data_IF_910885178442
#
_entry.id   IF_910885178442
#
_cell.length_a   1.000
_cell.length_b   1.000
_cell.length_c   1.000
_cell.angle_alpha   90.00
_cell.angle_beta   90.00
_cell.angle_gamma   90.00
#
_symmetry.space_group_name_H-M   'P 1'
#
loop_
_entity.id
_entity.type
_entity.pdbx_description
1 polymer ?
#
# COMPACT_ATOMS: atom_id res chain seq x y z
N UNK A 1 36.57 -8.48 11.78
CA UNK A 1 35.52 -7.39 11.18
C UNK A 1 34.40 -8.50 10.43
N UNK A 2 33.92 -9.43 11.28
CA UNK A 2 32.99 -10.05 10.61
C UNK A 2 31.26 -9.76 11.32
N UNK A 3 30.56 -10.13 9.84
CA UNK A 3 28.61 -10.06 10.34
C UNK A 3 28.00 -9.28 10.22
N UNK A 4 28.08 -7.71 10.08
CA UNK A 4 27.32 -7.14 10.40
C UNK A 4 26.54 -7.25 9.59
N UNK A 5 26.56 -7.63 7.89
CA UNK A 5 25.66 -7.88 6.57
C UNK A 5 24.72 -8.69 7.11
N UNK A 6 25.08 -10.02 7.59
CA UNK A 6 24.65 -11.14 8.11
C UNK A 6 23.12 -10.83 8.90
N UNK A 7 22.96 -10.19 10.04
CA UNK A 7 21.68 -9.00 10.75
C UNK A 7 21.11 -8.29 9.57
N UNK A 8 21.49 -7.66 8.69
CA UNK A 8 20.93 -7.22 8.02
C UNK A 8 20.12 -7.83 7.15
N UNK A 9 20.36 -8.51 6.43
CA UNK A 9 19.59 -9.66 5.46
C UNK A 9 18.92 -10.48 6.15
N UNK A 10 19.21 -10.88 7.46
CA UNK A 10 17.95 -11.49 8.40
C UNK A 10 16.99 -10.32 8.42
N UNK A 11 17.15 -9.30 8.93
CA UNK A 11 16.15 -8.07 9.32
C UNK A 11 15.21 -7.62 7.91
N UNK A 12 15.67 -7.83 6.83
CA UNK A 12 15.34 -7.71 5.50
C UNK A 12 14.40 -8.89 5.02
N UNK A 13 14.94 -10.55 5.36
CA UNK A 13 14.07 -11.44 5.02
C UNK A 13 12.21 -11.78 5.92
N UNK A 14 12.70 -11.19 6.85
CA UNK A 14 11.68 -11.25 8.22
C UNK A 14 11.18 -10.39 8.93
N UNK A 15 10.66 -9.28 8.34
CA UNK A 15 10.41 -7.86 8.99
C UNK A 15 9.27 -8.51 9.94
N UNK A 16 8.39 -9.36 9.85
CA UNK A 16 7.33 -9.76 10.66
C UNK A 16 7.38 -10.62 11.76
N UNK A 17 9.09 -10.96 12.32
CA UNK A 17 9.43 -11.27 13.95
C UNK A 17 9.28 -9.80 14.65
N UNK A 18 9.73 -9.16 14.38
CA UNK A 18 9.40 -7.70 15.44
C UNK A 18 8.36 -6.89 15.93
N UNK A 19 7.22 -7.10 14.85
CA UNK A 19 5.74 -7.31 14.77
C UNK A 19 5.00 -7.90 15.89
N UNK A 20 5.12 -9.45 15.28
CA UNK A 20 4.52 -10.04 16.31
C UNK A 20 4.43 -10.64 17.94
N UNK A 21 6.05 -9.86 17.88
CA UNK A 21 6.09 -9.50 19.70
C UNK A 21 5.62 -8.84 20.46
N UNK A 22 4.77 -7.94 20.09
CA UNK A 22 4.02 -6.58 20.33
C UNK A 22 2.64 -6.23 20.00
N UNK A 23 2.35 -7.17 18.94
CA UNK A 23 0.87 -7.13 17.96
C UNK A 23 0.47 -8.44 18.31
N UNK A 24 -0.80 -8.58 18.53
CA UNK A 24 -1.45 -9.89 18.21
C UNK A 24 -1.46 -10.39 16.38
N UNK A 25 -1.49 -12.06 16.72
CA UNK A 25 -1.50 -12.16 15.04
C UNK A 25 -2.56 -11.76 13.94
N UNK A 26 -3.86 -11.27 14.32
CA UNK A 26 -5.17 -10.71 14.14
C UNK A 26 -4.54 -9.31 12.83
N UNK A 27 -3.33 -8.66 13.75
CA UNK A 27 -3.47 -6.94 12.93
C UNK A 27 -2.35 -7.51 12.07
N UNK A 28 -1.72 -8.64 11.68
CA UNK A 28 -0.97 -8.54 10.39
C UNK A 28 -1.79 -9.02 9.74
N UNK A 29 -2.77 -9.41 9.58
CA UNK A 29 -4.32 -10.23 8.93
C UNK A 29 -4.46 -8.91 8.31
N UNK A 30 -5.08 -8.08 9.20
CA UNK A 30 -5.68 -6.72 8.50
C UNK A 30 -4.79 -5.94 8.10
N UNK A 31 -3.90 -5.30 8.30
CA UNK A 31 -2.69 -4.83 7.45
C UNK A 31 -2.12 -5.46 6.09
N UNK A 32 -2.59 -6.95 5.96
CA UNK A 32 -1.90 -7.27 4.93
C UNK A 32 -2.74 -7.21 4.06
N UNK A 33 -4.27 -7.79 4.36
CA UNK A 33 -5.49 -7.19 4.17
C UNK A 33 -5.79 -5.77 3.11
N UNK A 34 -5.06 -4.90 4.03
CA UNK A 34 -5.28 -2.99 3.71
C UNK A 34 -3.96 -2.86 2.49
N UNK A 35 -3.29 -3.76 2.56
CA UNK A 35 -1.94 -3.18 1.58
C UNK A 35 -2.38 -4.46 0.37
N UNK A 36 -3.26 -5.14 -0.05
CA UNK A 36 -3.70 -5.79 -0.72
C UNK A 36 -4.53 -4.99 -1.61
N UNK A 37 -5.22 -4.52 -1.36
CA UNK A 37 -6.77 -3.72 -1.33
C UNK A 37 -5.75 -2.30 -2.35
N UNK A 38 -4.84 -1.52 -0.84
CA UNK A 38 -4.34 -0.18 -1.49
C UNK A 38 -3.59 -0.95 -2.73
N UNK A 39 -2.98 -1.72 -3.31
CA UNK A 39 -2.16 -2.17 -3.99
C UNK A 39 -2.60 -2.51 -5.35
N UNK A 40 -3.79 -3.18 -5.42
CA UNK A 40 -4.79 -3.86 -6.13
C UNK A 40 -5.55 -2.28 -6.88
N UNK A 41 -5.64 -1.32 -6.01
CA UNK A 41 -6.21 -0.09 -6.55
C UNK A 41 -5.31 0.49 -7.30
N UNK A 42 -3.97 0.56 -7.00
CA UNK A 42 -3.11 1.27 -7.77
C UNK A 42 -2.72 0.69 -8.37
N UNK A 43 -2.69 -0.57 -8.96
CA UNK A 43 -2.39 -0.95 -10.12
C UNK A 43 -4.14 -0.88 -11.27
N UNK A 44 -5.04 -0.92 -10.62
CA UNK A 44 -6.28 -0.74 -11.36
C UNK A 44 -6.39 0.28 -12.01
N UNK A 45 -6.02 1.65 -11.08
CA UNK A 45 -5.75 3.07 -11.94
C UNK A 45 -4.05 3.29 -12.86
N UNK A 46 -3.56 2.61 -12.66
CA UNK A 46 -2.49 2.77 -14.00
C UNK A 46 -2.96 2.12 -14.87
N UNK A 47 -3.50 0.72 -14.98
CA UNK A 47 -3.87 0.19 -15.94
C UNK A 47 -4.90 1.10 -16.72
N UNK A 48 -6.07 1.47 -16.29
CA UNK A 48 -6.83 2.70 -16.91
C UNK A 48 -6.08 3.45 -17.43
N UNK A 49 -5.37 4.06 -16.53
CA UNK A 49 -4.34 5.03 -17.48
C UNK A 49 -3.74 4.74 -18.34
N UNK A 50 -3.23 4.02 -18.82
CA UNK A 50 -2.97 2.78 -19.78
C UNK A 50 -4.00 2.72 -21.03
N UNK A 51 -5.03 2.52 -21.09
CA UNK A 51 -6.29 1.93 -21.83
C UNK A 51 -6.77 3.29 -21.75
N UNK A 52 -7.16 4.24 -21.48
CA UNK A 52 -8.17 4.85 -21.24
C UNK A 52 -7.58 6.51 -22.24
N UNK A 53 -6.17 6.40 -21.77
CA UNK A 53 -5.77 7.66 -21.81
C UNK A 53 -5.93 8.94 -21.59
N UNK A 54 -7.09 9.25 -20.87
CA UNK A 54 -7.15 10.56 -20.18
C UNK A 54 -8.78 9.95 -19.42
N UNK A 55 -8.61 10.72 -18.08
CA UNK A 55 -10.09 10.55 -17.40
C UNK A 55 -9.62 10.84 -15.92
N UNK A 56 -10.86 10.98 -15.20
CA UNK A 56 -10.81 10.48 -14.10
C UNK A 56 -11.30 9.22 -13.31
N UNK A 57 -10.39 8.01 -13.09
CA UNK A 57 -11.03 6.87 -12.82
C UNK A 57 -11.96 6.67 -11.35
N UNK A 58 -12.41 7.70 -10.37
CA UNK A 58 -13.11 6.99 -9.43
C UNK A 58 -14.40 8.02 -9.37
N UNK A 59 -14.59 9.15 -10.14
CA UNK A 59 -15.10 10.35 -9.12
C UNK A 59 -14.61 10.53 -7.78
N UNK A 60 -15.05 12.21 -7.75
CA UNK A 60 -13.79 12.41 -6.77
C UNK A 60 -14.29 11.63 -5.06
N UNK A 61 -13.43 11.04 -4.67
CA UNK A 61 -14.21 10.44 -3.13
C UNK A 61 -14.27 11.31 -2.25
N UNK A 62 -15.07 12.39 -1.84
CA UNK A 62 -15.56 13.72 -0.66
C UNK A 62 -16.26 12.95 0.28
N UNK A 63 -14.89 12.55 1.42
CA UNK A 63 -15.36 12.46 2.62
C UNK A 63 -15.61 13.98 3.20
N UNK A 64 -17.32 14.32 3.33
CA UNK A 64 -17.53 15.17 4.08
C UNK A 64 -17.65 15.71 5.09
N UNK A 65 -17.05 15.23 6.31
CA UNK A 65 -16.80 15.25 7.34
C UNK A 65 -15.29 15.44 7.55
N UNK A 66 -14.44 15.45 7.21
CA UNK A 66 -12.66 15.59 7.33
C UNK A 66 -11.98 16.36 5.60
N UNK A 67 -13.22 17.05 4.96
CA UNK A 67 -12.63 17.95 4.02
C UNK A 67 -11.22 16.92 2.74
N UNK A 68 -11.30 15.97 3.10
CA UNK A 68 -10.24 15.19 2.09
C UNK A 68 -10.68 14.20 0.87
N UNK A 69 -10.34 15.51 -0.52
CA UNK A 69 -10.65 15.01 -1.40
C UNK A 69 -9.37 14.45 -2.35
N UNK A 70 -10.07 12.74 -2.27
CA UNK A 70 -9.03 12.29 -3.15
C UNK A 70 -9.33 12.47 -4.92
N UNK A 71 -8.99 13.41 -5.51
CA UNK A 71 -9.25 12.96 -7.38
C UNK A 71 -7.77 12.68 -7.99
N UNK A 72 -8.01 11.55 -8.18
CA UNK A 72 -6.99 10.71 -9.09
C UNK A 72 -7.11 11.03 -10.40
N UNK A 73 -6.27 12.07 -11.01
CA UNK A 73 -6.47 12.49 -13.02
C UNK A 73 -5.71 11.90 -13.08
N UNK A 74 -5.33 10.96 -14.65
CA UNK A 74 -4.76 10.57 -15.48
C UNK A 74 -4.47 11.87 -16.27
N UNK A 75 -3.09 12.12 -16.21
CA UNK A 75 -2.29 13.16 -17.23
C UNK A 75 -1.54 12.45 -17.83
N UNK A 76 -1.26 12.70 -19.54
CA UNK A 76 -0.06 12.83 -20.36
C UNK A 76 0.92 12.38 -20.18
#
# INVERSE_FOLDING_TARGET
MKDRTRWLLLKLLNPNLWVSQRYGAWYLVLLAVLMTIGFALACAMSVWCITNGHGTFTGGFVWVDFGFELRVHCTN
#
